data_IF_738418116210
#
_entry.id   IF_738418116210
#
_cell.length_a   1.000
_cell.length_b   1.000
_cell.length_c   1.000
_cell.angle_alpha   90.00
_cell.angle_beta   90.00
_cell.angle_gamma   90.00
#
_symmetry.space_group_name_H-M   'P 1'
#
loop_
_entity.id
_entity.type
_entity.pdbx_description
1 polymer ?
#
# COMPACT_ATOMS: atom_id res chain seq x y z
N UNK A 1 -29.65 18.17 24.69
CA UNK A 1 -28.20 17.52 25.34
C UNK A 1 -29.18 16.43 26.03
N UNK A 2 -28.98 14.95 25.73
CA UNK A 2 -30.42 13.92 26.59
C UNK A 2 -29.55 13.94 27.74
N UNK A 3 -28.17 14.04 28.60
CA UNK A 3 -27.73 13.28 29.37
C UNK A 3 -26.71 14.23 29.54
N UNK A 4 -27.24 15.09 30.87
CA UNK A 4 -26.00 16.58 31.45
C UNK A 4 -25.46 15.06 32.37
N UNK A 5 -24.09 15.38 32.43
CA UNK A 5 -23.47 15.07 33.70
C UNK A 5 -23.05 16.18 35.12
N UNK A 6 -23.52 14.72 35.95
CA UNK A 6 -23.64 15.19 37.54
C UNK A 6 -22.32 15.28 37.77
N UNK A 7 -21.03 14.71 38.02
CA UNK A 7 -20.16 14.94 37.93
C UNK A 7 -18.89 15.30 37.33
N UNK A 8 -17.91 16.30 37.22
CA UNK A 8 -16.69 16.99 36.65
C UNK A 8 -16.19 15.56 36.01
N UNK A 9 -15.74 15.87 34.74
CA UNK A 9 -14.75 15.05 33.52
C UNK A 9 -14.21 14.53 35.32
N UNK A 10 -13.70 13.10 34.69
CA UNK A 10 -12.20 12.74 35.22
C UNK A 10 -10.97 13.44 34.45
N UNK A 11 -10.19 13.15 35.07
CA UNK A 11 -8.70 13.87 34.86
C UNK A 11 -8.26 12.83 33.88
N UNK A 12 -8.62 12.44 32.27
CA UNK A 12 -8.16 11.84 31.46
C UNK A 12 -6.57 11.90 30.54
N UNK A 13 -5.80 13.01 31.71
CA UNK A 13 -4.69 13.17 30.80
C UNK A 13 -3.67 12.47 30.79
N UNK A 14 -3.50 11.29 31.80
CA UNK A 14 -2.47 10.25 31.68
C UNK A 14 -3.29 9.18 30.59
N UNK A 15 -4.36 8.85 30.33
CA UNK A 15 -4.91 8.03 29.56
C UNK A 15 -4.70 8.57 28.34
N UNK A 16 -4.67 9.87 28.02
CA UNK A 16 -4.32 10.34 26.40
C UNK A 16 -2.81 10.76 26.45
N UNK A 17 -2.08 10.85 27.46
CA UNK A 17 -0.70 10.87 27.28
C UNK A 17 -0.18 9.00 26.74
N UNK A 18 -0.94 8.12 27.35
CA UNK A 18 -0.69 6.77 27.16
C UNK A 18 -1.22 6.23 26.05
N UNK A 19 -2.52 6.74 25.05
CA UNK A 19 -2.96 7.08 23.77
C UNK A 19 -1.90 6.94 22.50
N UNK A 20 -1.51 8.93 22.99
CA UNK A 20 -0.61 9.20 22.10
C UNK A 20 0.77 8.67 22.18
N UNK A 21 1.27 8.34 23.48
CA UNK A 21 2.61 7.49 22.94
C UNK A 21 2.75 6.04 22.40
N UNK A 22 1.69 5.47 22.67
CA UNK A 22 1.19 3.73 22.26
C UNK A 22 1.02 4.30 20.30
N UNK A 23 0.82 5.67 19.91
CA UNK A 23 0.49 5.90 18.71
C UNK A 23 2.04 6.21 18.01
N UNK A 24 2.65 6.87 18.84
CA UNK A 24 4.20 7.05 18.03
C UNK A 24 4.81 6.17 18.10
N UNK A 25 4.55 5.20 18.97
CA UNK A 25 5.52 3.77 19.23
C UNK A 25 5.06 3.04 18.00
N UNK A 26 3.77 2.70 17.37
CA UNK A 26 2.84 2.24 16.40
C UNK A 26 3.53 2.75 15.35
N UNK A 27 3.75 4.31 15.12
CA UNK A 27 3.38 4.96 13.74
C UNK A 27 5.03 4.48 13.21
N UNK A 28 5.30 4.37 11.86
CA UNK A 28 6.15 4.71 11.13
C UNK A 28 7.20 5.09 11.63
N UNK A 29 8.33 5.13 11.65
CA UNK A 29 9.79 6.01 11.96
C UNK A 29 10.28 6.59 10.98
N UNK A 30 10.87 7.68 10.66
CA UNK A 30 11.20 8.56 8.98
C UNK A 30 12.00 7.57 8.53
N UNK A 31 13.02 6.65 8.81
CA UNK A 31 13.50 6.19 7.94
C UNK A 31 12.92 4.86 6.93
N UNK A 32 11.60 4.78 7.73
CA UNK A 32 11.17 3.90 7.67
C UNK A 32 10.34 4.63 6.29
N UNK A 33 9.51 5.82 6.47
CA UNK A 33 8.84 5.97 5.43
C UNK A 33 9.20 6.76 4.51
N UNK A 34 10.38 7.19 4.65
CA UNK A 34 11.48 7.50 3.39
C UNK A 34 11.60 6.73 2.88
N UNK A 35 11.85 5.28 3.01
CA UNK A 35 12.37 4.02 2.24
C UNK A 35 11.06 3.53 1.02
N UNK A 36 10.09 3.54 1.96
CA UNK A 36 8.18 3.53 1.51
C UNK A 36 8.11 4.43 0.58
N UNK A 37 8.30 6.05 0.59
CA UNK A 37 7.83 6.78 -0.18
C UNK A 37 8.73 6.73 -1.44
N UNK A 38 9.79 6.43 -1.27
CA UNK A 38 10.68 6.55 -2.15
C UNK A 38 10.53 5.08 -3.40
N UNK A 39 10.26 4.20 -3.05
CA UNK A 39 9.74 3.42 -3.86
C UNK A 39 8.40 2.79 -4.64
N UNK A 40 7.34 3.91 -3.89
CA UNK A 40 6.09 4.25 -4.36
C UNK A 40 6.29 5.15 -5.43
N UNK A 41 7.00 6.68 -5.05
CA UNK A 41 7.64 7.43 -6.02
C UNK A 41 8.19 6.70 -7.51
N UNK A 42 9.08 5.65 -7.34
CA UNK A 42 9.30 5.15 -8.65
C UNK A 42 8.27 4.23 -9.05
N UNK A 43 7.59 3.61 -8.48
CA UNK A 43 6.45 2.62 -9.10
C UNK A 43 5.43 3.96 -9.62
N UNK A 44 5.26 4.78 -9.41
CA UNK A 44 4.11 5.73 -10.34
C UNK A 44 4.90 6.44 -11.31
N UNK A 45 6.09 6.54 -11.52
CA UNK A 45 6.81 7.44 -12.36
C UNK A 45 6.66 6.52 -13.15
N UNK A 46 6.90 5.03 -13.46
CA UNK A 46 6.73 3.69 -14.34
C UNK A 46 5.34 3.91 -14.83
N UNK A 47 4.47 3.47 -14.41
CA UNK A 47 2.91 3.79 -14.26
C UNK A 47 2.45 4.76 -15.13
N UNK A 48 2.94 5.69 -15.24
CA UNK A 48 2.45 6.99 -16.15
C UNK A 48 3.08 7.20 -16.76
N UNK A 49 3.86 6.14 -17.34
CA UNK A 49 5.16 5.74 -18.46
C UNK A 49 4.64 4.76 -19.23
N UNK A 50 3.80 3.57 -18.49
CA UNK A 50 4.07 2.42 -19.22
C UNK A 50 2.00 2.10 -19.34
N UNK A 51 1.54 1.70 -20.67
CA UNK A 51 0.62 1.03 -20.76
C UNK A 51 0.57 -0.33 -20.72
N UNK A 52 1.32 -1.35 -20.73
CA UNK A 52 1.45 -3.11 -20.20
C UNK A 52 1.81 -3.39 -18.75
N UNK A 53 1.14 -4.00 -18.19
CA UNK A 53 1.25 -4.58 -16.78
C UNK A 53 2.64 -5.84 -17.08
N UNK A 54 2.55 -6.48 -17.82
CA UNK A 54 3.37 -7.66 -17.72
C UNK A 54 5.30 -7.05 -17.89
N UNK A 55 5.19 -5.65 -18.38
CA UNK A 55 6.88 -5.56 -18.39
C UNK A 55 7.20 -4.78 -17.10
N UNK A 56 6.02 -4.29 -16.38
CA UNK A 56 6.01 -3.12 -14.90
C UNK A 56 6.75 -3.84 -13.80
N UNK A 57 6.86 -5.74 -13.72
CA UNK A 57 7.93 -5.94 -12.51
C UNK A 57 8.76 -5.73 -13.30
N UNK A 58 9.33 -5.99 -14.18
CA UNK A 58 11.11 -6.07 -14.73
C UNK A 58 11.52 -4.51 -14.81
N UNK A 59 11.02 -3.48 -15.52
CA UNK A 59 10.93 -2.06 -15.33
C UNK A 59 11.25 -1.39 -13.99
N UNK A 60 10.16 -1.73 -12.76
CA UNK A 60 10.30 -1.38 -11.76
C UNK A 60 11.62 -1.98 -10.84
N UNK A 61 11.66 -3.23 -10.92
CA UNK A 61 13.61 -3.68 -10.59
C UNK A 61 14.35 -2.82 -11.06
N UNK A 62 14.80 -2.41 -12.33
CA UNK A 62 15.52 -2.21 -12.89
C UNK A 62 15.81 -0.42 -12.92
N UNK A 63 14.68 0.26 -12.66
CA UNK A 63 14.68 1.55 -11.80
C UNK A 63 14.97 1.40 -10.25
N UNK A 64 14.87 0.99 -9.53
CA UNK A 64 14.92 0.91 -8.22
C UNK A 64 16.63 0.36 -8.58
N UNK A 65 17.32 -0.68 -9.08
CA UNK A 65 18.82 -1.08 -8.79
C UNK A 65 19.32 0.16 -9.87
N UNK A 66 19.09 1.08 -10.58
CA UNK A 66 19.23 2.05 -11.24
C UNK A 66 19.38 3.33 -9.93
N UNK A 67 18.54 3.41 -9.40
CA UNK A 67 18.74 4.31 -8.41
C UNK A 67 19.84 3.81 -6.60
N UNK A 68 19.69 3.13 -6.41
CA UNK A 68 20.19 2.62 -5.23
C UNK A 68 20.80 1.36 -5.75
N UNK A 69 22.58 0.72 -6.31
CA UNK A 69 22.76 -0.25 -7.25
C UNK A 69 23.15 -1.83 -5.88
N UNK A 70 23.70 -0.84 -4.46
CA UNK A 70 23.92 -1.51 -3.48
C UNK A 70 22.64 -2.05 -2.14
N UNK A 71 21.18 -1.59 -2.63
CA UNK A 71 20.45 -2.39 -1.77
C UNK A 71 19.72 -3.47 -2.54
N UNK A 72 19.46 -4.40 -1.64
CA UNK A 72 19.61 -5.62 -2.06
C UNK A 72 18.03 -5.91 -1.72
N UNK A 73 17.54 -5.80 -3.33
CA UNK A 73 15.70 -6.02 -3.84
C UNK A 73 15.25 -7.17 -3.88
N UNK A 74 14.32 -8.32 -3.46
CA UNK A 74 13.78 -8.95 -3.67
C UNK A 74 12.53 -8.71 -4.47
N UNK A 75 12.25 -9.17 -5.58
CA UNK A 75 10.64 -9.27 -6.55
C UNK A 75 10.18 -11.35 -6.62
N UNK A 76 8.90 -10.61 -6.05
CA UNK A 76 8.28 -12.11 -5.71
C UNK A 76 7.23 -11.72 -6.79
N UNK A 77 5.91 -12.85 -8.19
CA UNK A 77 5.25 -12.26 -8.24
C UNK A 77 4.26 -13.02 -7.56
N UNK A 78 3.07 -12.63 -7.87
CA UNK A 78 2.10 -13.56 -6.86
C UNK A 78 0.75 -13.47 -7.56
N UNK A 79 -0.35 -13.83 -7.02
CA UNK A 79 -1.25 -14.19 -7.64
C UNK A 79 -2.51 -12.67 -7.28
N UNK A 80 -1.97 -11.59 -7.08
CA UNK A 80 -2.66 -10.35 -6.77
C UNK A 80 -1.33 -8.99 -7.72
N UNK A 81 -0.77 -9.78 -7.87
CA UNK A 81 0.15 -8.78 -8.74
C UNK A 81 1.71 -9.31 -8.47
N UNK A 82 2.60 -8.41 -7.89
CA UNK A 82 3.91 -8.66 -7.45
C UNK A 82 3.69 -7.44 -6.19
N UNK A 83 5.35 -8.26 -5.24
CA UNK A 83 5.78 -7.84 -4.20
C UNK A 83 7.47 -7.13 -4.07
N UNK A 84 7.79 -6.01 -3.94
CA UNK A 84 9.39 -5.77 -3.62
C UNK A 84 9.41 -5.54 -2.05
N UNK A 85 10.64 -6.45 -1.86
CA UNK A 85 10.74 -6.39 -0.26
C UNK A 85 12.05 -5.72 -0.44
N UNK A 86 12.54 -4.54 0.55
CA UNK A 86 13.76 -4.48 0.74
C UNK A 86 14.35 -4.90 2.73
N UNK A 87 14.99 -4.64 3.00
CA UNK A 87 15.70 -5.04 4.27
C UNK A 87 15.05 -4.79 5.45
N UNK A 88 13.96 -3.19 4.86
CA UNK A 88 13.07 -2.40 6.29
C UNK A 88 11.90 -2.40 5.50
N UNK A 89 11.42 -2.63 4.38
CA UNK A 89 10.06 -2.46 4.02
C UNK A 89 9.51 -3.43 2.75
N UNK A 90 8.51 -3.59 2.75
CA UNK A 90 7.94 -4.24 1.80
C UNK A 90 6.49 -3.60 1.05
N UNK A 91 7.02 -3.37 0.17
CA UNK A 91 5.57 -2.74 -0.71
C UNK A 91 4.93 -3.56 -1.59
N UNK A 92 3.45 -4.38 -1.80
CA UNK A 92 2.63 -4.99 -2.29
C UNK A 92 2.09 -4.13 -3.44
N UNK A 93 2.04 -4.49 -4.69
CA UNK A 93 1.38 -3.91 -6.12
C UNK A 93 0.28 -4.85 -6.12
N UNK A 94 -1.04 -4.38 -6.01
CA UNK A 94 -2.25 -5.22 -6.40
C UNK A 94 -2.94 -4.85 -7.90
N UNK A 95 -2.66 -5.39 -8.25
CA UNK A 95 -3.56 -4.98 -10.21
C UNK A 95 -4.50 -5.13 -9.86
N UNK A 96 -5.21 -4.31 -10.57
CA UNK A 96 -6.81 -4.50 -11.00
C UNK A 96 -7.16 -3.89 -12.14
N UNK A 97 -8.65 -4.01 -12.67
CA UNK A 97 -9.12 -3.50 -14.14
C UNK A 97 -10.12 -2.42 -13.46
N UNK A 98 -10.53 -1.70 -14.40
CA UNK A 98 -11.38 -0.78 -14.52
C UNK A 98 -12.81 -2.10 -14.68
N UNK A 99 -14.23 -1.24 -13.58
CA UNK A 99 -15.15 -1.97 -13.11
C UNK A 99 -15.81 -2.69 -14.63
N UNK A 100 -16.25 -1.80 -15.73
CA UNK A 100 -16.61 -2.35 -17.30
C UNK A 100 -15.57 -3.37 -17.90
N UNK A 101 -14.84 -3.39 -16.98
CA UNK A 101 -13.53 -4.73 -18.02
C UNK A 101 -13.52 -6.27 -17.15
N UNK A 102 -14.24 -6.29 -15.82
CA UNK A 102 -14.70 -6.94 -14.76
C UNK A 102 -15.27 -8.34 -15.35
N UNK A 103 -16.25 -7.73 -16.16
CA UNK A 103 -17.07 -9.25 -16.70
C UNK A 103 -16.88 -9.31 -18.23
N UNK A 104 -15.42 -8.72 -18.84
CA UNK A 104 -14.92 -9.22 -20.22
C UNK A 104 -14.40 -10.26 -20.26
N UNK A 105 -13.33 -10.90 -18.63
CA UNK A 105 -12.53 -11.39 -18.66
C UNK A 105 -12.48 -12.96 -18.66
N UNK A 106 -11.60 -13.47 -19.31
CA UNK A 106 -11.67 -15.10 -19.50
C UNK A 106 -10.79 -15.34 -18.14
N UNK A 107 -11.93 -16.26 -17.31
CA UNK A 107 -10.59 -16.80 -15.84
C UNK A 107 -9.79 -17.96 -15.99
N UNK A 108 -9.28 -18.38 -17.48
CA UNK A 108 -8.28 -18.61 -17.25
C UNK A 108 -6.81 -18.15 -17.90
N UNK A 109 -7.28 -17.08 -18.47
CA UNK A 109 -6.10 -15.98 -18.76
C UNK A 109 -5.70 -14.55 -18.17
N UNK A 110 -6.49 -14.55 -17.03
CA UNK A 110 -6.82 -13.10 -15.78
C UNK A 110 -6.62 -14.09 -14.15
N UNK A 111 -6.19 -12.82 -13.80
CA UNK A 111 -6.82 -13.17 -12.27
C UNK A 111 -7.42 -13.21 -11.64
N UNK A 112 -7.65 -13.99 -10.76
CA UNK A 112 -9.48 -14.09 -10.01
C UNK A 112 -10.18 -12.92 -9.69
N UNK A 113 -11.11 -13.14 -10.25
CA UNK A 113 -12.22 -12.04 -9.95
C UNK A 113 -12.38 -11.51 -8.32
N UNK A 114 -11.92 -12.43 -7.56
CA UNK A 114 -12.49 -11.69 -5.94
C UNK A 114 -10.94 -11.06 -5.78
N UNK A 115 -9.56 -11.40 -6.00
CA UNK A 115 -8.54 -10.09 -5.58
C UNK A 115 -8.59 -9.03 -6.32
N UNK A 116 -9.27 -9.18 -7.76
CA UNK A 116 -9.50 -8.06 -8.42
C UNK A 116 -10.58 -7.19 -8.12
N UNK A 117 -11.75 -7.43 -7.46
CA UNK A 117 -12.82 -6.69 -6.50
C UNK A 117 -11.76 -6.39 -5.09
N UNK A 118 -11.54 -7.37 -4.51
CA UNK A 118 -11.07 -7.00 -3.14
C UNK A 118 -9.70 -5.62 -3.61
N UNK A 119 -9.42 -5.63 -4.83
CA UNK A 119 -8.15 -4.72 -4.78
C UNK A 119 -9.41 -3.37 -5.37
N UNK A 120 -9.93 -3.11 -5.66
CA UNK A 120 -11.03 -2.32 -6.01
C UNK A 120 -11.70 -1.53 -4.84
N UNK A 121 -11.91 -2.52 -3.70
CA UNK A 121 -12.68 -2.38 -2.23
C UNK A 121 -11.56 -1.24 -1.62
N UNK A 122 -10.40 -1.97 -1.63
CA UNK A 122 -9.20 -0.80 -1.02
C UNK A 122 -8.90 0.15 -1.55
N UNK A 123 -9.04 0.54 -2.59
CA UNK A 123 -9.32 1.98 -3.25
C UNK A 123 -10.24 2.34 -3.19
N UNK A 124 -11.71 2.10 -3.12
CA UNK A 124 -12.89 2.59 -2.83
C UNK A 124 -12.76 3.34 -1.39
N UNK A 125 -12.50 2.46 -0.28
CA UNK A 125 -12.12 2.31 1.52
C UNK A 125 -11.64 3.61 1.17
N UNK A 126 -10.40 4.54 0.77
CA UNK A 126 -9.43 5.17 0.52
C UNK A 126 -10.16 6.73 0.64
N UNK A 127 -11.15 6.63 -0.79
CA UNK A 127 -12.05 7.69 -1.18
C UNK A 127 -13.56 8.36 -0.36
N UNK A 128 -13.89 7.31 1.05
CA UNK A 128 -14.76 7.53 2.01
C UNK A 128 -14.27 8.02 2.96
#
# INVERSE_FOLDING_TARGET
MAFPRIKPEPDETFFSKALLKRNQDLAPNSAEQVSILSVVAIINNILSSLKAVAALPNKVEESLRAQDPSEVLTMLTNETGFEISSSVATVKILITTVPPNLWKLDPELYLDIEVLQSALAAFACLLV
#
